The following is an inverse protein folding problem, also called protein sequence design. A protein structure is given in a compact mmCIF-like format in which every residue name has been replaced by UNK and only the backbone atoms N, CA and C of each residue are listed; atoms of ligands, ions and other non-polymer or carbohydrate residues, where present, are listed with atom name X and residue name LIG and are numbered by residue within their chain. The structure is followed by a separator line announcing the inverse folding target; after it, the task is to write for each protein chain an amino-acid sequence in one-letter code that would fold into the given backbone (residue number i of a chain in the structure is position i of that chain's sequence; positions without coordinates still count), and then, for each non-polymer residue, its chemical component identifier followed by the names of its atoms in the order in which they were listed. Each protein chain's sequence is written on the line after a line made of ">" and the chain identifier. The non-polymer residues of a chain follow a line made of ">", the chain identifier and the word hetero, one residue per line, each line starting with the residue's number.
data_IF_026009422697
#
_entry.id   IF_026009422697
#
_cell.length_a   1.000
_cell.length_b   1.000
_cell.length_c   1.000
_cell.angle_alpha   90.00
_cell.angle_beta   90.00
_cell.angle_gamma   90.00
#
_symmetry.space_group_name_H-M   'P 1'
#
loop_
_entity.id
_entity.type
_entity.pdbx_description
1 polymer ?
#
# COMPACT_ATOMS: atom_id res chain seq x y z
N UNK A 1 -6.28 -0.87 -14.43
CA UNK A 1 -5.67 -0.76 -13.22
C UNK A 1 -4.10 -0.22 -13.37
N UNK A 2 -3.30 1.22 -13.67
CA UNK A 2 -2.38 1.64 -13.31
C UNK A 2 -1.20 0.68 -13.11
N UNK A 3 -0.44 1.03 -14.23
CA UNK A 3 0.71 -0.03 -13.27
C UNK A 3 1.10 0.31 -12.35
N UNK A 4 1.27 1.15 -11.69
CA UNK A 4 1.68 1.95 -10.50
C UNK A 4 1.06 1.79 -9.35
N UNK A 5 -0.35 1.27 -9.37
CA UNK A 5 -0.82 0.66 -8.23
C UNK A 5 -0.66 -0.27 -7.94
N UNK A 6 -0.21 -1.51 -8.97
CA UNK A 6 -0.32 -2.82 -8.70
C UNK A 6 1.43 -2.57 -7.88
N UNK A 7 2.37 -1.50 -8.43
CA UNK A 7 3.74 -1.60 -7.61
C UNK A 7 3.80 -1.34 -6.15
N UNK A 8 2.77 -0.82 -5.93
CA UNK A 8 2.72 -0.25 -5.04
C UNK A 8 1.77 -0.83 -3.51
N UNK A 9 0.91 -2.20 -4.26
CA UNK A 9 0.58 -3.02 -3.50
C UNK A 9 1.48 -4.00 -3.16
N UNK A 10 2.29 -4.13 -4.10
CA UNK A 10 3.35 -5.39 -4.08
C UNK A 10 4.75 -4.91 -3.09
N UNK A 11 4.79 -3.81 -2.72
CA UNK A 11 5.67 -3.31 -1.94
C UNK A 11 5.18 -3.47 -0.69
N UNK A 12 3.86 -2.84 -0.33
CA UNK A 12 3.36 -2.89 0.86
C UNK A 12 3.19 -4.58 1.34
N UNK A 13 3.02 -5.49 0.74
CA UNK A 13 2.58 -6.51 0.92
C UNK A 13 4.03 -6.97 1.40
N UNK A 14 4.85 -6.68 0.60
CA UNK A 14 6.76 -6.89 0.77
C UNK A 14 7.34 -6.78 1.79
N UNK A 15 6.75 -5.25 2.47
CA UNK A 15 6.94 -5.05 4.23
C UNK A 15 6.75 -5.57 4.84
N UNK A 16 4.83 -5.37 4.71
CA UNK A 16 4.46 -6.71 5.74
C UNK A 16 5.37 -7.78 6.00
N UNK A 17 5.61 -8.95 4.88
CA UNK A 17 6.12 -9.76 5.04
C UNK A 17 7.66 -9.65 5.31
N UNK A 18 8.60 -9.02 4.65
CA UNK A 18 9.70 -8.45 6.24
C UNK A 18 9.21 -8.50 7.35
N UNK A 19 8.34 -7.47 8.04
CA UNK A 19 8.40 -7.55 9.29
C UNK A 19 7.35 -8.52 10.01
N UNK A 20 7.45 -9.99 9.25
CA UNK A 20 6.56 -10.62 9.89
C UNK A 20 8.01 -12.25 10.15
N UNK A 21 8.63 -11.33 9.19
CA UNK A 21 10.18 -12.54 9.59
C UNK A 21 10.97 -11.63 10.30
N UNK A 22 10.90 -10.60 10.83
CA UNK A 22 11.93 -10.01 11.83
C UNK A 22 11.72 -11.11 13.33
N UNK A 23 13.19 -10.99 13.77
CA UNK A 23 12.96 -11.52 15.11
C UNK A 23 12.64 -10.58 16.24
N UNK A 24 11.77 -11.05 17.12
CA UNK A 24 11.31 -9.98 18.05
C UNK A 24 12.29 -9.09 18.70
N UNK A 25 13.55 -9.45 18.82
CA UNK A 25 14.54 -8.49 19.40
C UNK A 25 14.38 -7.58 18.69
N UNK A 26 14.54 -7.14 17.27
CA UNK A 26 14.86 -6.44 16.20
C UNK A 26 13.38 -5.26 16.65
N UNK A 27 13.15 -4.61 18.45
CA UNK A 27 11.94 -3.76 18.03
C UNK A 27 12.22 -2.76 17.04
N UNK A 28 12.79 -1.76 16.53
CA UNK A 28 13.08 -0.58 16.36
C UNK A 28 13.16 -0.89 14.67
N UNK A 29 13.62 -1.80 14.22
CA UNK A 29 13.28 -2.50 12.79
C UNK A 29 12.14 -2.64 12.62
N UNK A 30 11.13 -3.48 13.25
CA UNK A 30 9.88 -4.03 13.03
C UNK A 30 8.99 -2.31 13.12
N UNK A 31 9.37 -1.32 13.95
CA UNK A 31 8.78 -0.21 13.80
C UNK A 31 8.74 0.60 12.67
N UNK A 32 9.65 0.22 12.23
CA UNK A 32 9.79 0.98 11.16
C UNK A 32 9.68 0.42 10.05
N UNK A 33 9.76 -1.04 9.70
CA UNK A 33 8.41 -1.74 8.83
C UNK A 33 7.41 -1.36 9.02
N UNK A 34 6.73 -1.63 9.77
CA UNK A 34 5.14 -0.76 10.04
C UNK A 34 4.85 -0.04 9.45
N UNK A 35 5.68 0.70 9.67
CA UNK A 35 5.52 2.48 9.16
C UNK A 35 5.94 2.59 7.65
N UNK A 36 6.72 1.86 7.28
CA UNK A 36 6.83 1.70 5.28
C UNK A 36 5.65 0.94 5.33
N UNK A 37 5.14 -0.33 5.77
CA UNK A 37 3.75 -0.67 5.10
C UNK A 37 2.47 0.21 5.53
N UNK A 38 2.47 0.77 6.13
CA UNK A 38 1.08 2.36 6.23
C UNK A 38 1.81 3.31 5.71
N UNK A 39 3.09 3.36 4.89
CA UNK A 39 3.24 4.27 3.93
C UNK A 39 2.62 3.95 2.50
N UNK A 40 3.10 2.78 2.25
CA UNK A 40 2.82 1.58 0.65
C UNK A 40 1.27 1.54 0.77
N UNK A 41 1.02 0.86 1.81
CA UNK A 41 -0.48 0.86 1.64
C UNK A 41 -1.55 2.42 1.32
N UNK A 42 -1.15 3.40 2.18
CA UNK A 42 -2.13 4.76 2.09
C UNK A 42 -1.66 5.29 0.45
N UNK A 43 -0.17 4.91 -0.26
CA UNK A 43 0.41 5.41 -1.26
C UNK A 43 -0.69 4.57 -2.00
N UNK A 44 -1.05 3.12 -2.17
CA UNK A 44 -2.06 2.15 -2.75
C UNK A 44 -3.31 2.61 -2.43
N UNK A 45 -3.88 2.99 -1.97
CA UNK A 45 -5.26 3.55 -1.58
C UNK A 45 -5.10 4.85 -2.26
N UNK A 46 -4.11 5.84 -2.67
CA UNK A 46 -4.41 7.05 -3.22
C UNK A 46 -4.18 6.47 -4.56
N UNK A 47 -3.44 5.95 -5.09
CA UNK A 47 -2.64 4.77 -6.43
C UNK A 47 -4.32 4.45 -6.89
N UNK A 48 -5.57 4.10 -6.45
CA UNK A 48 -6.37 3.15 -6.39
C UNK A 48 -7.10 4.56 -6.61
N UNK A 49 -7.44 5.62 -5.95
CA UNK A 49 -8.01 6.54 -6.10
C UNK A 49 -7.92 7.25 -7.78
N UNK A 50 -6.22 7.59 -7.68
CA UNK A 50 -6.04 7.84 -9.18
C UNK A 50 -6.09 7.56 -9.87
N UNK A 51 -6.54 5.85 -9.70
CA UNK A 51 -6.37 5.24 -11.12
C UNK A 51 -8.20 4.70 -11.41
N UNK A 52 -8.55 5.10 -10.48
CA UNK A 52 -10.45 4.93 -10.19
C UNK A 52 -10.36 6.87 -10.94
N UNK A 53 -10.50 6.56 -12.70
CA UNK A 53 -11.63 7.52 -12.93
C UNK A 53 -12.72 7.23 -12.21
N UNK A 54 -13.38 7.75 -11.42
CA UNK A 54 -14.88 7.85 -10.74
C UNK A 54 -15.47 8.73 -12.03
N UNK A 55 -15.83 8.07 -12.88
CA UNK A 55 -17.01 7.87 -13.61
C UNK A 55 -17.97 7.75 -12.58
N UNK A 56 -18.69 8.61 -11.99
CA UNK A 56 -19.51 8.72 -11.73
C UNK A 56 -20.58 8.70 -13.08
N UNK A 57 -20.83 7.49 -13.88
CA UNK A 57 -21.43 7.77 -14.95
C UNK A 57 -22.68 8.70 -14.65
N UNK A 58 -23.14 9.56 -16.17
CA UNK A 58 -23.74 10.60 -15.62
C UNK A 58 -25.33 9.94 -16.22
N UNK A 59 -24.74 8.64 -16.57
CA UNK A 59 -26.81 8.15 -16.84
C UNK A 59 -27.85 8.28 -15.72
N UNK A 60 -27.15 8.65 -14.48
CA UNK A 60 -27.88 8.83 -13.64
C UNK A 60 -28.18 10.29 -13.19
N UNK A 61 -27.37 11.41 -13.57
CA UNK A 61 -27.41 12.25 -14.03
C UNK A 61 -26.50 13.06 -14.96
#
# INVERSE_FOLDING_TARGET
>A
MSKSALSFLVLAIMAVIVNLLLPVQAHTLSIAANIAAGVFASLFVVALFLGRRIKFDPVLR
#
